data_IF_727955882953
#
_entry.id   IF_727955882953
#
_cell.length_a   1.000
_cell.length_b   1.000
_cell.length_c   1.000
_cell.angle_alpha   90.00
_cell.angle_beta   90.00
_cell.angle_gamma   90.00
#
_symmetry.space_group_name_H-M   'P 1'
#
loop_
_entity.id
_entity.type
_entity.pdbx_description
1 polymer ?
#
# COMPACT_ATOMS: atom_id res chain seq x y z
N UNK A 1 -3.15 -8.15 28.40
CA UNK A 1 -3.56 -8.89 27.48
C UNK A 1 -4.45 -8.52 26.30
N UNK A 2 -4.35 -7.41 26.24
CA UNK A 2 -5.04 -6.41 25.16
C UNK A 2 -4.05 -6.31 23.77
N UNK A 3 -2.75 -6.02 23.82
CA UNK A 3 -2.03 -5.95 22.72
C UNK A 3 -1.86 -6.88 21.65
N UNK A 4 -1.58 -8.16 22.59
CA UNK A 4 -1.37 -9.33 21.95
C UNK A 4 -2.20 -9.81 21.19
N UNK A 5 -3.83 -9.80 21.53
CA UNK A 5 -4.02 -10.20 20.63
C UNK A 5 -4.67 -9.42 19.14
N UNK A 6 -4.51 -7.85 19.24
CA UNK A 6 -4.84 -6.82 18.00
C UNK A 6 -3.31 -7.05 17.31
N UNK A 7 -2.42 -7.85 17.93
CA UNK A 7 -0.93 -8.02 16.82
C UNK A 7 -1.45 -9.60 16.17
N UNK A 8 -2.55 -9.89 17.03
CA UNK A 8 -3.00 -11.59 16.33
C UNK A 8 -4.12 -11.44 15.09
N UNK A 9 -4.53 -10.79 15.28
CA UNK A 9 -5.34 -10.37 14.22
C UNK A 9 -5.02 -9.45 13.23
N UNK A 10 -4.19 -8.62 13.23
CA UNK A 10 -3.71 -8.12 12.20
C UNK A 10 -2.45 -9.14 11.32
N UNK A 11 -1.89 -10.32 12.10
CA UNK A 11 -1.42 -11.15 11.19
C UNK A 11 -2.38 -11.80 10.29
N UNK A 12 -3.46 -12.33 11.08
CA UNK A 12 -4.56 -13.31 10.64
C UNK A 12 -4.88 -12.40 8.92
N UNK A 13 -4.43 -11.45 9.08
CA UNK A 13 -5.11 -10.30 7.70
C UNK A 13 -4.31 -10.50 7.04
N UNK A 14 -3.40 -10.92 6.96
CA UNK A 14 -1.73 -10.41 6.01
C UNK A 14 -1.72 -11.77 5.17
N UNK A 15 -1.00 -11.88 3.94
CA UNK A 15 -0.90 -13.15 3.21
C UNK A 15 0.70 -13.63 4.18
N UNK A 16 1.31 -14.67 3.41
CA UNK A 16 2.04 -15.14 4.45
C UNK A 16 3.57 -14.67 3.80
N UNK A 17 3.77 -13.89 3.00
CA UNK A 17 4.84 -13.12 2.70
C UNK A 17 4.76 -11.88 3.39
N UNK A 18 3.55 -11.28 3.05
CA UNK A 18 3.71 -9.57 4.58
C UNK A 18 3.88 -10.34 5.78
N UNK A 19 3.46 -11.71 6.57
CA UNK A 19 3.60 -11.87 7.63
C UNK A 19 4.96 -12.26 8.09
N UNK A 20 5.92 -12.70 7.25
CA UNK A 20 7.48 -12.98 8.04
C UNK A 20 7.87 -11.65 8.23
N UNK A 21 7.50 -10.44 7.46
CA UNK A 21 7.77 -9.17 7.99
C UNK A 21 7.58 -8.58 9.32
N UNK A 22 6.72 -9.17 9.94
CA UNK A 22 6.47 -9.11 11.10
C UNK A 22 6.13 -9.96 12.28
N UNK A 23 6.40 -11.44 12.27
CA UNK A 23 5.72 -12.48 12.81
C UNK A 23 6.81 -12.15 14.45
N UNK A 24 7.65 -11.77 14.33
CA UNK A 24 8.66 -11.99 15.64
C UNK A 24 8.19 -10.69 16.92
N UNK A 25 7.67 -9.19 15.74
CA UNK A 25 6.96 -8.18 16.59
C UNK A 25 5.78 -8.99 17.32
N UNK A 26 5.85 -7.93 18.38
CA UNK A 26 4.69 -8.63 20.10
C UNK A 26 3.78 -7.21 19.85
N UNK A 27 4.36 -6.06 19.65
CA UNK A 27 3.14 -4.56 20.02
C UNK A 27 2.62 -4.65 18.61
N UNK A 28 1.28 -4.34 18.59
CA UNK A 28 0.55 -4.14 17.50
C UNK A 28 0.87 -2.73 17.05
N UNK A 29 1.49 -1.66 17.39
CA UNK A 29 2.51 -0.55 16.97
C UNK A 29 3.55 -0.64 16.10
N UNK A 30 4.17 -1.28 16.52
CA UNK A 30 5.15 -1.81 16.28
C UNK A 30 4.91 -2.28 14.77
N UNK A 31 4.39 -3.70 14.70
CA UNK A 31 3.64 -4.19 13.86
C UNK A 31 2.90 -3.33 12.58
N UNK A 32 2.19 -2.21 12.72
CA UNK A 32 1.73 -1.31 12.21
C UNK A 32 2.61 -0.28 11.29
N UNK A 33 3.50 0.40 12.44
CA UNK A 33 4.38 1.40 11.95
C UNK A 33 5.65 0.51 10.92
N UNK A 34 5.61 -0.63 11.13
CA UNK A 34 6.35 -1.55 10.04
C UNK A 34 5.90 -1.87 8.63
N UNK A 35 4.94 -2.44 8.43
CA UNK A 35 4.13 -2.47 7.69
C UNK A 35 3.64 -0.97 6.57
N UNK A 36 3.47 -0.16 7.51
CA UNK A 36 3.32 1.16 7.03
C UNK A 36 4.91 2.03 6.26
N UNK A 37 5.97 1.74 7.29
CA UNK A 37 6.96 1.76 6.45
C UNK A 37 7.64 1.49 5.26
N UNK A 38 7.42 -0.14 5.14
CA UNK A 38 7.67 -1.16 4.15
C UNK A 38 6.84 -1.10 3.03
N UNK A 39 5.59 -0.95 3.34
CA UNK A 39 4.50 -0.70 2.20
C UNK A 39 3.99 0.41 1.44
N UNK A 40 3.68 1.42 2.72
CA UNK A 40 3.31 2.66 2.47
C UNK A 40 3.91 3.94 2.85
N UNK A 41 5.18 3.50 2.23
CA UNK A 41 6.39 4.62 2.32
C UNK A 41 6.04 5.16 1.27
N UNK A 42 6.08 6.38 0.87
CA UNK A 42 6.21 7.42 0.00
C UNK A 42 7.67 7.49 -0.80
N UNK A 43 8.67 6.44 -0.57
CA UNK A 43 9.76 6.36 -0.70
C UNK A 43 10.12 7.26 -2.00
N UNK A 44 11.47 7.96 -2.45
CA UNK A 44 11.72 8.74 -3.50
C UNK A 44 11.58 7.44 -4.72
N UNK A 45 12.20 6.67 -4.89
CA UNK A 45 11.49 5.76 -5.63
C UNK A 45 10.18 5.35 -6.20
N UNK A 46 8.93 5.10 -4.99
CA UNK A 46 7.76 5.01 -5.29
C UNK A 46 7.05 6.62 -5.94
N UNK A 47 7.71 7.57 -5.54
CA UNK A 47 7.38 8.68 -6.15
C UNK A 47 7.38 8.89 -7.59
N UNK A 48 9.24 8.89 -7.72
CA UNK A 48 9.25 8.27 -8.92
C UNK A 48 8.68 7.54 -9.97
N UNK A 49 8.16 6.25 -9.85
CA UNK A 49 7.69 5.74 -10.74
C UNK A 49 5.96 6.14 -10.17
N UNK A 50 4.99 6.49 -9.64
CA UNK A 50 3.92 7.18 -9.58
C UNK A 50 4.20 8.29 -10.80
N UNK A 51 5.20 9.00 -10.63
CA UNK A 51 5.17 10.33 -11.74
C UNK A 51 5.18 9.83 -13.16
N UNK A 52 6.12 9.02 -13.58
CA UNK A 52 6.50 8.02 -14.57
C UNK A 52 5.20 7.55 -15.50
N UNK A 53 4.58 6.98 -14.07
CA UNK A 53 3.00 6.30 -14.52
C UNK A 53 1.99 7.41 -15.03
N UNK A 54 2.25 8.59 -14.20
CA UNK A 54 1.00 9.31 -14.27
C UNK A 54 1.60 10.55 -15.90
N UNK A 55 2.28 10.49 -15.50
CA UNK A 55 2.92 10.86 -17.37
C UNK A 55 3.05 10.22 -18.40
N UNK A 56 2.64 8.76 -18.02
CA UNK A 56 3.22 7.87 -19.15
C UNK A 56 1.01 7.40 -19.44
N UNK A 57 0.40 8.02 -18.47
CA UNK A 57 -1.41 7.33 -18.15
C UNK A 57 -1.78 8.50 -19.46
N UNK A 58 -2.54 7.21 -20.38
CA UNK A 58 -3.10 7.86 -21.70
C UNK A 58 -4.10 6.74 -21.70
N UNK A 59 -5.42 7.82 -22.19
CA UNK A 59 -6.95 6.93 -22.80
C UNK A 59 -6.51 6.16 -23.94
N UNK A 60 -6.82 4.99 -24.00
CA UNK A 60 -7.14 4.29 -25.05
C UNK A 60 -8.44 5.07 -26.02
N UNK A 61 -8.30 5.33 -27.33
CA UNK A 61 -9.45 5.15 -28.06
C UNK A 61 -10.83 4.01 -27.47
N UNK A 62 -11.81 4.35 -27.73
CA UNK A 62 -13.07 3.58 -26.91
C UNK A 62 -13.20 2.94 -25.12
N UNK A 63 -12.04 3.66 -24.61
CA UNK A 63 -11.83 3.37 -23.29
C UNK A 63 -13.02 3.44 -22.69
N UNK A 64 -13.19 3.22 -21.11
CA UNK A 64 -14.45 4.02 -20.54
C UNK A 64 -13.72 5.01 -19.97
N UNK A 65 -14.22 6.51 -19.46
CA UNK A 65 -14.06 7.43 -19.44
C UNK A 65 -13.79 7.47 -17.86
N UNK A 66 -15.15 7.15 -17.33
CA UNK A 66 -14.93 6.68 -15.98
C UNK A 66 -14.08 5.94 -14.96
N UNK A 67 -13.59 4.61 -15.75
CA UNK A 67 -12.28 3.79 -15.02
C UNK A 67 -11.18 4.90 -15.75
N UNK A 68 -11.06 5.58 -16.55
CA UNK A 68 -9.95 5.78 -17.16
C UNK A 68 -9.70 7.31 -15.68
N UNK A 69 -10.81 8.06 -15.58
CA UNK A 69 -10.60 9.02 -14.62
C UNK A 69 -10.58 8.50 -13.02
N UNK A 70 -10.84 7.55 -12.85
CA UNK A 70 -10.98 6.72 -11.87
C UNK A 70 -9.59 6.28 -11.26
N UNK A 71 -9.07 5.07 -12.22
CA UNK A 71 -7.14 5.32 -12.65
C UNK A 71 -6.31 6.58 -12.17
N UNK A 72 -7.03 7.60 -13.05
CA UNK A 72 -5.99 8.80 -12.80
C UNK A 72 -6.07 9.47 -11.60
N UNK A 73 -7.17 9.71 -10.86
CA UNK A 73 -7.35 9.80 -8.82
C UNK A 73 -6.68 8.82 -8.36
N UNK A 74 -6.48 7.80 -8.66
CA UNK A 74 -5.82 7.27 -8.10
C UNK A 74 -4.49 7.36 -7.59
N UNK A 75 -3.68 7.33 -8.94
CA UNK A 75 -2.50 7.44 -9.12
C UNK A 75 -2.32 9.06 -8.21
N UNK A 76 -3.18 10.16 -8.67
CA UNK A 76 -2.69 11.61 -7.62
C UNK A 76 -3.35 10.97 -5.98
N UNK A 77 -3.72 10.35 -5.79
CA UNK A 77 -3.99 9.75 -4.78
C UNK A 77 -2.90 9.03 -3.98
N UNK A 78 -2.49 8.45 -4.31
CA UNK A 78 -0.98 7.65 -3.92
C UNK A 78 0.32 9.04 -4.25
N UNK A 79 0.42 9.73 -4.77
CA UNK A 79 1.63 10.45 -4.93
C UNK A 79 1.64 11.44 -3.55
#
# INVERSE_FOLDING_TARGET
MKGKRTAGTIRLCLSDEVMYHVMDLKSPTEVWETLEKRFMSKSLTNKLYLKQRLYGLKMQEGADLQQHLNNFNQVINDL
#
